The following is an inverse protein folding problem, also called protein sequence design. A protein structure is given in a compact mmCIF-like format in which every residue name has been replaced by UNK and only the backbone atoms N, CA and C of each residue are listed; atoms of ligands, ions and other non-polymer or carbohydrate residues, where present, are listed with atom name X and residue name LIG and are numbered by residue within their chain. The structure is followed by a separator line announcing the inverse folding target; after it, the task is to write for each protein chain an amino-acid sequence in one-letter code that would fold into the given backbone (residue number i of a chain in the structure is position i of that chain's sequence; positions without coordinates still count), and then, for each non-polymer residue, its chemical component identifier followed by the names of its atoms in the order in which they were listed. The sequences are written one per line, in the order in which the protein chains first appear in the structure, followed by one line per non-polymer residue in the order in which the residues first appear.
data_IF_246011389011
#
_entry.id   IF_246011389011
#
_cell.length_a   1.000
_cell.length_b   1.000
_cell.length_c   1.000
_cell.angle_alpha   90.00
_cell.angle_beta   90.00
_cell.angle_gamma   90.00
#
_symmetry.space_group_name_H-M   'P 1'
#
loop_
_entity.id
_entity.type
_entity.pdbx_description
1 polymer ?
#
# COMPACT_ATOMS: atom_id res chain seq x y z
N UNK A 1 -49.35 7.51 47.78
CA UNK A 1 -48.02 6.83 48.48
C UNK A 1 -49.10 4.85 48.23
N UNK A 2 -48.57 3.91 47.29
CA UNK A 2 -47.46 4.21 46.26
C UNK A 2 -48.22 2.79 45.35
N UNK A 3 -47.64 3.47 43.78
CA UNK A 3 -48.08 2.39 43.12
C UNK A 3 -46.39 1.47 42.74
N UNK A 4 -46.29 0.70 42.36
CA UNK A 4 -44.98 -0.48 41.99
C UNK A 4 -44.68 -0.13 40.48
N UNK A 5 -44.04 0.20 39.64
CA UNK A 5 -43.10 0.24 38.41
C UNK A 5 -42.67 -1.51 38.42
N UNK A 6 -43.21 -2.01 37.28
CA UNK A 6 -42.87 -3.13 36.78
C UNK A 6 -42.49 -2.87 35.32
N UNK A 7 -40.82 -2.57 35.34
CA UNK A 7 -40.16 -3.67 35.04
C UNK A 7 -40.53 -4.68 34.34
N UNK A 8 -40.22 -5.06 33.16
CA UNK A 8 -40.04 -6.34 32.41
C UNK A 8 -39.89 -6.19 30.38
N UNK A 9 -38.82 -6.14 29.89
CA UNK A 9 -38.57 -7.26 28.60
C UNK A 9 -39.28 -6.97 27.46
N UNK A 10 -39.43 -6.73 26.16
CA UNK A 10 -37.96 -7.65 25.69
C UNK A 10 -37.75 -7.25 23.95
N UNK A 11 -36.60 -6.85 23.83
CA UNK A 11 -36.20 -6.54 22.66
C UNK A 11 -35.74 -8.43 21.90
N UNK A 12 -36.59 -8.47 20.44
CA UNK A 12 -36.67 -9.56 19.90
C UNK A 12 -36.98 -8.72 18.12
N UNK A 13 -35.68 -8.34 17.57
CA UNK A 13 -35.47 -8.03 16.46
C UNK A 13 -35.05 -9.10 15.69
N UNK A 14 -35.89 -10.60 14.68
CA UNK A 14 -35.45 -11.26 13.78
C UNK A 14 -34.27 -11.04 12.80
N UNK A 15 -33.05 -11.20 13.19
CA UNK A 15 -32.04 -11.20 12.13
C UNK A 15 -32.44 -12.00 10.81
N UNK A 16 -33.21 -11.83 9.36
CA UNK A 16 -33.33 -12.46 8.48
C UNK A 16 -32.24 -12.54 7.29
N UNK A 17 -31.47 -13.73 8.01
CA UNK A 17 -30.34 -14.00 6.33
C UNK A 17 -31.04 -13.74 4.77
N UNK A 18 -30.79 -12.87 4.32
CA UNK A 18 -30.73 -12.68 2.95
C UNK A 18 -29.60 -13.18 2.13
N UNK A 19 -29.30 -13.79 1.54
CA UNK A 19 -28.36 -14.49 0.16
C UNK A 19 -28.19 -13.71 -0.85
N UNK A 20 -27.29 -14.19 -1.81
CA UNK A 20 -26.51 -14.03 -3.10
C UNK A 20 -26.34 -12.45 -3.24
N UNK A 21 -25.15 -12.05 -4.21
CA UNK A 21 -24.39 -13.07 -5.05
C UNK A 21 -23.46 -12.54 -5.12
N UNK A 22 -22.11 -13.37 -5.39
CA UNK A 22 -21.37 -13.89 -6.22
C UNK A 22 -21.28 -13.13 -8.13
N UNK A 23 -20.41 -12.09 -8.08
CA UNK A 23 -20.19 -12.10 -9.58
C UNK A 23 -18.80 -11.75 -9.63
N UNK A 24 -18.27 -12.86 -9.90
CA UNK A 24 -16.66 -12.87 -10.57
C UNK A 24 -16.31 -12.39 -12.32
N UNK A 25 -15.22 -11.28 -11.80
CA UNK A 25 -14.55 -11.13 -13.16
C UNK A 25 -12.99 -11.42 -13.06
N UNK A 26 -12.50 -11.92 -13.39
CA UNK A 26 -11.23 -12.68 -13.61
C UNK A 26 -10.44 -12.34 -14.76
N UNK A 27 -10.10 -11.54 -15.75
CA UNK A 27 -9.49 -11.00 -16.62
C UNK A 27 -7.55 -10.99 -16.52
N UNK A 28 -7.21 -12.19 -17.07
CA UNK A 28 -5.69 -12.28 -17.25
C UNK A 28 -4.88 -11.47 -17.84
N UNK A 29 -4.02 -10.77 -17.24
CA UNK A 29 -2.88 -10.12 -17.76
C UNK A 29 -2.28 -11.09 -18.73
N UNK A 30 -1.65 -10.76 -19.57
CA UNK A 30 -0.65 -11.68 -20.90
C UNK A 30 0.24 -10.70 -21.25
N UNK A 31 1.46 -11.01 -20.83
CA UNK A 31 2.45 -9.90 -21.36
C UNK A 31 3.10 -10.76 -21.81
N UNK A 32 3.49 -10.94 -23.15
CA UNK A 32 4.14 -12.01 -24.24
C UNK A 32 5.05 -11.32 -24.51
N UNK A 33 6.33 -11.27 -23.72
CA UNK A 33 7.76 -11.35 -24.00
C UNK A 33 8.35 -12.43 -25.57
N UNK A 34 8.51 -11.56 -26.43
CA UNK A 34 9.44 -12.41 -27.31
C UNK A 34 10.45 -12.13 -27.77
N UNK A 35 11.70 -12.37 -28.04
CA UNK A 35 13.36 -12.24 -28.30
C UNK A 35 13.73 -12.30 -29.83
N UNK A 36 14.99 -11.12 -30.06
CA UNK A 36 16.02 -11.02 -30.52
C UNK A 36 16.12 -12.22 -31.82
N UNK A 37 16.44 -11.52 -32.86
CA UNK A 37 17.63 -12.23 -34.39
C UNK A 37 17.13 -11.13 -35.48
N UNK A 38 18.12 -10.71 -35.83
CA UNK A 38 19.75 -11.39 -36.54
C UNK A 38 19.83 -11.36 -37.84
N UNK A 39 20.57 -10.95 -38.95
CA UNK A 39 21.25 -10.78 -40.27
C UNK A 39 21.90 -10.20 -40.21
N UNK A 40 22.72 -10.90 -41.50
CA UNK A 40 24.29 -10.54 -41.76
C UNK A 40 23.93 -10.05 -43.28
N UNK A 41 25.59 -9.46 -43.36
CA UNK A 41 25.91 -9.42 -44.85
C UNK A 41 27.40 -8.28 -44.92
N UNK A 42 28.28 -9.26 -45.41
CA UNK A 42 29.20 -9.79 -45.99
C UNK A 42 29.20 -9.16 -47.71
N UNK A 43 30.73 -8.27 -47.63
CA UNK A 43 31.13 -8.00 -48.65
C UNK A 43 32.38 -7.49 -48.17
N UNK A 44 33.78 -8.05 -48.75
CA UNK A 44 34.17 -8.68 -49.79
C UNK A 44 35.15 -7.60 -50.90
N UNK A 45 36.38 -7.43 -50.49
CA UNK A 45 37.13 -7.04 -51.52
C UNK A 45 38.65 -7.30 -51.54
N UNK A 46 39.33 -8.01 -52.39
CA UNK A 46 40.53 -8.40 -52.50
C UNK A 46 42.06 -7.25 -52.72
N UNK A 47 42.72 -7.23 -52.60
CA UNK A 47 44.09 -6.60 -53.44
C UNK A 47 45.15 -6.74 -52.69
N UNK A 48 45.82 -8.14 -53.89
CA UNK A 48 47.32 -8.44 -53.59
C UNK A 48 48.67 -7.32 -53.88
N UNK A 49 49.86 -7.91 -53.73
CA UNK A 49 50.65 -7.64 -54.41
C UNK A 49 52.21 -7.12 -53.69
N UNK A 50 52.86 -8.58 -53.94
CA UNK A 50 54.15 -7.65 -54.00
C UNK A 50 55.54 -7.43 -52.94
N UNK A 51 56.50 -7.63 -52.49
CA UNK A 51 57.45 -8.94 -53.02
C UNK A 51 59.01 -8.47 -52.61
N UNK A 52 59.69 -9.29 -51.56
CA UNK A 52 60.86 -9.08 -50.86
C UNK A 52 62.02 -7.94 -50.61
N UNK A 53 63.22 -7.62 -49.80
CA UNK A 53 63.96 -8.44 -49.72
C UNK A 53 64.21 -8.02 -47.71
N UNK A 54 64.96 -9.02 -46.86
CA UNK A 54 65.87 -8.91 -46.39
C UNK A 54 66.56 -7.63 -45.51
N UNK A 55 66.95 -7.19 -44.58
CA UNK A 55 68.23 -6.57 -43.43
C UNK A 55 67.55 -6.90 -41.88
N UNK A 56 68.91 -7.61 -41.31
CA UNK A 56 69.25 -7.28 -39.98
C UNK A 56 68.75 -6.75 -39.06
N UNK A 57 68.16 -7.74 -37.99
CA UNK A 57 68.95 -7.75 -36.43
C UNK A 57 69.39 -6.27 -35.25
N UNK A 58 68.07 -6.12 -34.64
CA UNK A 58 68.47 -6.38 -33.24
C UNK A 58 67.62 -5.82 -32.32
N UNK A 59 67.28 -6.58 -31.72
CA UNK A 59 67.17 -6.53 -29.74
C UNK A 59 66.13 -4.96 -30.07
N UNK A 60 64.99 -5.62 -29.36
CA UNK A 60 63.76 -4.92 -28.08
C UNK A 60 62.85 -5.89 -27.83
N UNK A 61 63.11 -7.20 -27.28
CA UNK A 61 61.75 -7.97 -27.44
C UNK A 61 61.79 -7.27 -25.51
N UNK A 62 61.23 -6.14 -25.63
CA UNK A 62 59.67 -5.59 -24.46
C UNK A 62 58.75 -6.86 -24.56
N UNK A 63 59.12 -7.97 -23.18
CA UNK A 63 57.88 -8.47 -22.69
C UNK A 63 56.63 -7.31 -22.91
N UNK A 64 55.79 -7.62 -24.02
CA UNK A 64 53.99 -7.16 -23.47
C UNK A 64 53.67 -7.71 -22.84
N UNK A 65 53.70 -6.74 -21.69
CA UNK A 65 53.30 -7.28 -20.20
C UNK A 65 51.53 -7.59 -20.55
N UNK A 66 50.85 -8.39 -20.19
CA UNK A 66 49.48 -8.22 -20.17
C UNK A 66 49.17 -7.85 -19.22
N UNK A 67 48.46 -6.56 -20.46
CA UNK A 67 47.80 -5.55 -19.28
C UNK A 67 46.68 -6.00 -18.42
N UNK A 68 47.13 -5.78 -17.02
CA UNK A 68 46.57 -5.92 -16.32
C UNK A 68 44.83 -5.87 -16.64
N UNK A 69 44.34 -6.67 -16.35
CA UNK A 69 43.19 -7.42 -17.01
C UNK A 69 42.19 -6.25 -16.01
N UNK A 70 41.80 -4.78 -15.82
CA UNK A 70 41.56 -4.37 -15.08
C UNK A 70 40.37 -4.97 -14.35
N UNK A 71 40.55 -4.30 -13.21
CA UNK A 71 39.80 -5.58 -11.91
C UNK A 71 38.06 -5.20 -12.32
N UNK A 72 37.61 -6.75 -11.99
CA UNK A 72 36.23 -6.50 -12.42
C UNK A 72 35.50 -4.87 -11.76
N UNK A 73 34.65 -4.09 -12.60
CA UNK A 73 33.99 -2.75 -11.95
C UNK A 73 33.31 -3.39 -10.41
N UNK A 74 33.34 -3.48 -9.26
CA UNK A 74 33.09 -3.94 -7.85
C UNK A 74 31.71 -3.82 -8.16
N UNK A 75 30.95 -4.60 -7.86
CA UNK A 75 29.34 -4.92 -7.92
C UNK A 75 28.84 -3.35 -7.15
N UNK A 76 27.88 -2.67 -7.62
CA UNK A 76 27.37 -1.43 -7.41
C UNK A 76 26.75 -1.84 -5.73
N UNK A 77 27.02 -0.85 -4.99
CA UNK A 77 26.71 -0.99 -3.62
C UNK A 77 25.30 -1.29 -3.52
N UNK A 78 24.74 -2.31 -2.37
CA UNK A 78 23.24 -2.61 -2.41
C UNK A 78 23.29 -1.67 -1.81
N UNK A 79 21.80 -1.10 -1.89
CA UNK A 79 21.13 -0.24 -1.52
C UNK A 79 20.93 -0.37 0.33
N UNK A 80 21.21 0.18 1.27
CA UNK A 80 20.65 -0.35 2.94
C UNK A 80 19.57 0.69 3.25
N UNK A 81 18.11 0.51 3.71
CA UNK A 81 17.38 0.98 3.88
C UNK A 81 18.10 1.85 5.45
N UNK A 82 18.19 3.10 5.49
CA UNK A 82 18.41 4.35 6.64
C UNK A 82 17.78 5.45 7.15
N UNK A 83 16.45 5.32 6.35
CA UNK A 83 15.32 6.41 6.82
C UNK A 83 14.38 5.70 6.47
N UNK A 84 13.12 6.18 6.77
CA UNK A 84 11.69 5.56 6.56
C UNK A 84 11.00 7.00 7.04
N UNK A 85 9.73 7.73 6.18
CA UNK A 85 9.09 8.47 6.24
C UNK A 85 7.65 7.72 5.88
N UNK A 86 6.68 8.49 6.51
CA UNK A 86 5.16 7.79 6.48
C UNK A 86 4.19 9.05 6.85
N UNK A 87 3.64 9.15 5.25
CA UNK A 87 2.54 10.54 5.08
C UNK A 87 1.58 9.64 4.84
N UNK A 88 0.32 10.20 6.08
CA UNK A 88 0.10 11.42 6.80
C UNK A 88 1.04 10.86 8.30
N UNK A 89 2.06 11.62 8.70
CA UNK A 89 2.38 11.88 10.27
C UNK A 89 1.03 11.34 11.50
N UNK A 90 -0.34 11.52 11.06
CA UNK A 90 -1.16 10.93 11.96
C UNK A 90 -2.29 11.14 11.53
N UNK A 91 -3.51 10.52 11.77
CA UNK A 91 -4.68 10.20 10.95
C UNK A 91 -5.82 9.64 12.37
N UNK A 92 -6.94 10.75 11.71
CA UNK A 92 -8.40 10.19 12.43
C UNK A 92 -9.51 9.85 12.18
N UNK A 93 -9.76 8.90 12.11
CA UNK A 93 -11.29 7.93 11.07
C UNK A 93 -12.22 8.56 12.01
N UNK A 94 -12.91 9.27 11.68
CA UNK A 94 -14.62 9.46 12.24
C UNK A 94 -15.62 8.29 12.00
N UNK A 95 -15.50 7.37 11.59
CA UNK A 95 -16.52 6.31 10.95
C UNK A 95 -15.87 5.01 11.04
N UNK A 96 -16.76 4.05 11.90
CA UNK A 96 -16.12 2.82 11.46
C UNK A 96 -15.92 1.86 10.17
N UNK A 97 -15.70 1.43 9.44
CA UNK A 97 -15.37 1.32 8.47
C UNK A 97 -14.41 1.83 7.43
N UNK A 98 -13.98 3.28 7.96
CA UNK A 98 -13.46 4.34 6.90
C UNK A 98 -12.34 3.90 6.97
N UNK A 99 -11.48 4.01 5.40
CA UNK A 99 -10.55 3.19 5.31
C UNK A 99 -9.53 4.63 4.87
N UNK A 100 -7.52 4.62 5.51
CA UNK A 100 -7.21 5.96 4.98
C UNK A 100 -5.86 4.86 4.49
N UNK A 101 -5.35 5.25 3.26
CA UNK A 101 -4.03 4.83 2.73
C UNK A 101 -2.82 5.39 3.56
N UNK A 102 -1.88 4.95 4.06
CA UNK A 102 -0.67 5.57 4.28
C UNK A 102 0.34 5.23 3.09
N UNK A 103 1.45 6.59 2.80
CA UNK A 103 2.26 5.93 1.83
C UNK A 103 3.54 6.61 2.83
N UNK A 104 4.20 5.53 2.19
CA UNK A 104 5.68 5.04 2.87
C UNK A 104 6.99 5.72 1.97
N UNK A 105 7.84 6.23 2.34
CA UNK A 105 8.91 6.66 1.30
C UNK A 105 10.06 5.80 2.78
N UNK A 106 10.74 4.90 1.72
CA UNK A 106 12.22 4.40 2.24
C UNK A 106 13.15 5.19 1.53
N UNK A 107 14.50 5.98 2.27
CA UNK A 107 15.44 6.56 1.91
C UNK A 107 17.00 5.73 1.86
N UNK A 108 17.73 5.46 1.05
CA UNK A 108 18.62 4.39 1.35
C UNK A 108 20.11 5.87 2.47
N UNK A 109 21.26 4.84 2.36
CA UNK A 109 22.76 5.77 3.17
C UNK A 109 22.83 6.92 2.39
N UNK A 110 22.62 7.24 0.96
CA UNK A 110 22.82 8.20 0.28
C UNK A 110 21.72 9.23 0.21
N UNK A 111 20.39 9.36 0.81
CA UNK A 111 19.46 9.83 0.98
C UNK A 111 18.81 10.03 -0.41
N UNK A 112 19.24 8.65 -1.42
CA UNK A 112 18.15 8.36 -1.95
C UNK A 112 16.50 7.43 -1.98
N UNK A 113 15.71 7.57 -3.09
CA UNK A 113 14.28 6.88 -2.64
C UNK A 113 14.51 5.48 -2.95
N UNK A 114 14.57 4.40 -2.26
CA UNK A 114 14.45 3.11 -2.75
C UNK A 114 13.12 2.68 -2.89
N UNK A 115 13.01 2.59 -4.57
CA UNK A 115 11.32 1.82 -4.93
C UNK A 115 11.70 0.92 -4.84
N UNK A 116 10.20 0.26 -4.54
CA UNK A 116 10.53 -1.25 -3.97
C UNK A 116 11.01 -1.85 -2.94
N UNK A 117 11.28 -1.23 -2.18
CA UNK A 117 11.83 -1.43 -0.45
C UNK A 117 10.61 -1.98 0.18
N UNK A 118 10.90 -3.29 0.77
CA UNK A 118 10.03 -4.51 1.06
C UNK A 118 9.77 -3.61 2.71
N UNK A 119 8.46 -3.25 3.06
CA UNK A 119 8.05 -2.44 3.92
C UNK A 119 7.13 -3.99 4.66
N UNK A 120 6.68 -3.89 6.16
CA UNK A 120 5.69 -4.65 6.52
C UNK A 120 5.27 -3.54 7.74
N UNK A 121 3.89 -4.14 7.37
CA UNK A 121 3.15 -2.94 8.27
C UNK A 121 2.60 -3.74 9.45
N UNK A 122 2.91 -3.22 10.75
CA UNK A 122 1.96 -3.69 11.81
C UNK A 122 1.15 -2.90 12.58
N UNK A 123 0.21 -3.08 13.54
CA UNK A 123 -0.81 -2.43 14.42
C UNK A 123 -0.56 -2.99 15.57
N UNK A 124 -0.70 -1.74 16.57
CA UNK A 124 -0.68 -2.43 17.72
C UNK A 124 -1.99 -2.59 19.12
N UNK A 125 -3.18 -2.44 17.74
CA UNK A 125 -4.70 -2.74 18.13
C UNK A 125 -5.37 -3.01 17.24
N UNK A 126 -5.26 -4.36 16.40
CA UNK A 126 -5.67 -4.50 15.49
C UNK A 126 -7.52 -4.59 15.66
N UNK A 127 -7.77 -4.59 16.87
CA UNK A 127 -9.16 -4.44 17.21
C UNK A 127 -9.88 -2.95 17.03
N UNK A 128 -8.92 -2.44 17.24
CA UNK A 128 -9.33 -0.88 16.92
C UNK A 128 -9.13 -0.45 15.34
N UNK A 129 -8.16 -0.48 15.16
CA UNK A 129 -7.80 -0.39 13.27
C UNK A 129 -6.61 -1.56 12.88
N UNK A 130 -7.20 -1.63 11.42
CA UNK A 130 -6.10 -2.80 11.24
C UNK A 130 -5.25 -2.55 9.78
N UNK A 131 -4.42 -2.90 9.15
CA UNK A 131 -3.56 -2.38 8.23
C UNK A 131 -3.27 -3.31 7.66
N UNK A 132 -3.34 -3.38 5.95
CA UNK A 132 -2.94 -4.10 5.26
C UNK A 132 -1.68 -3.94 4.81
N UNK A 133 -0.63 -5.14 4.30
CA UNK A 133 0.70 -5.13 3.77
C UNK A 133 0.95 -3.76 2.60
N UNK A 134 0.30 -3.56 2.56
CA UNK A 134 0.29 -2.18 1.56
C UNK A 134 -0.10 -0.37 1.54
N UNK A 135 -0.22 -0.99 3.06
CA UNK A 135 -0.24 0.30 4.51
C UNK A 135 -1.92 0.79 4.38
N UNK A 136 -2.70 -0.01 3.47
CA UNK A 136 -4.37 0.38 3.68
C UNK A 136 -4.79 0.40 5.18
N UNK A 137 -5.07 1.29 5.89
CA UNK A 137 -5.70 1.22 7.28
C UNK A 137 -7.13 1.36 7.52
N UNK A 138 -8.21 0.40 8.58
CA UNK A 138 -8.79 0.48 8.13
C UNK A 138 -9.82 0.26 9.81
N UNK A 139 -10.73 1.58 9.87
CA UNK A 139 -11.01 1.60 11.55
C UNK A 139 -12.43 0.28 11.46
N UNK A 140 -12.16 -0.19 13.03
CA UNK A 140 -12.74 -1.50 12.98
C UNK A 140 -13.61 -0.93 14.15
N UNK A 141 -13.50 -0.16 15.53
CA UNK A 141 -13.89 0.11 16.73
C UNK A 141 -13.14 1.74 17.46
N UNK A 142 -14.40 1.99 17.99
CA UNK A 142 -13.22 3.39 18.57
C UNK A 142 -12.23 3.27 19.85
N UNK A 143 -11.37 4.08 19.51
CA UNK A 143 -10.19 4.06 20.03
C UNK A 143 -9.28 4.50 19.46
N UNK A 144 -7.54 4.43 19.95
CA UNK A 144 -6.18 4.37 19.60
C UNK A 144 -5.63 3.55 19.14
N UNK A 145 -5.26 3.84 18.29
CA UNK A 145 -4.13 2.94 17.25
C UNK A 145 -2.60 3.30 16.93
N UNK A 146 -1.46 2.98 17.07
CA UNK A 146 -0.35 3.13 16.53
C UNK A 146 -0.40 1.98 15.53
N UNK A 147 0.25 2.04 14.31
CA UNK A 147 0.60 1.76 13.30
C UNK A 147 2.16 2.12 12.90
N UNK A 148 2.94 0.82 12.62
CA UNK A 148 4.61 0.95 12.79
C UNK A 148 4.74 0.26 11.04
N UNK A 149 5.44 1.23 10.28
CA UNK A 149 6.20 0.80 8.72
C UNK A 149 7.32 0.40 9.50
N UNK A 150 8.14 -0.80 9.55
CA UNK A 150 8.90 -1.32 8.84
C UNK A 150 9.66 -1.42 8.01
N UNK A 151 11.05 -1.14 7.44
CA UNK A 151 11.99 -1.60 6.51
C UNK A 151 13.08 -1.91 6.66
N UNK A 152 13.85 -3.23 6.74
CA UNK A 152 15.18 -3.55 7.35
C UNK A 152 15.22 -3.33 8.67
N UNK A 153 16.41 -2.31 9.10
CA UNK A 153 16.47 -1.97 10.30
C UNK A 153 15.63 -0.69 10.73
N UNK A 154 15.23 0.38 10.11
CA UNK A 154 14.12 0.93 10.05
C UNK A 154 13.06 0.56 10.49
N UNK A 155 11.99 1.87 11.19
CA UNK A 155 10.92 2.05 11.27
C UNK A 155 10.37 3.14 11.51
N UNK A 156 9.08 4.07 11.27
CA UNK A 156 8.44 4.95 11.14
C UNK A 156 7.05 4.08 11.99
N UNK A 157 6.50 5.57 12.83
CA UNK A 157 5.20 5.23 13.62
C UNK A 157 4.22 6.34 13.25
N UNK A 158 3.33 6.10 13.33
CA UNK A 158 1.71 7.11 12.78
C UNK A 158 0.44 6.36 14.21
N UNK A 159 0.22 7.61 14.85
CA UNK A 159 -0.53 7.29 15.23
C UNK A 159 -2.30 7.67 14.67
N UNK A 160 -3.04 6.39 14.93
CA UNK A 160 -4.35 6.39 14.54
C UNK A 160 -5.60 6.66 15.54
N UNK A 161 -6.19 7.82 15.20
CA UNK A 161 -7.42 7.53 16.19
C UNK A 161 -8.66 7.34 15.57
N UNK A 162 -9.56 6.47 16.14
CA UNK A 162 -11.06 5.92 15.48
C UNK A 162 -11.77 6.52 16.54
N UNK A 163 -12.86 7.28 15.95
CA UNK A 163 -14.74 7.76 16.95
C UNK A 163 -15.01 7.85 15.72
N UNK A 164 -16.18 6.92 16.28
CA UNK A 164 -17.43 7.26 15.48
C UNK A 164 -18.36 8.63 15.62
N UNK A 165 -18.61 9.79 15.07
CA UNK A 165 -19.32 10.79 15.01
C UNK A 165 -20.51 10.22 14.63
N UNK A 166 -21.30 10.83 15.13
CA UNK A 166 -22.65 10.83 14.51
C UNK A 166 -22.81 11.83 13.65
N UNK A 167 -23.48 11.76 12.27
CA UNK A 167 -23.44 12.75 11.44
C UNK A 167 -24.86 13.31 11.29
N UNK A 168 -25.70 12.78 11.57
CA UNK A 168 -27.18 13.30 11.57
C UNK A 168 -28.50 12.18 12.19
N UNK A 169 -29.67 13.09 12.81
CA UNK A 169 -30.38 12.46 12.96
C UNK A 169 -32.02 12.88 12.11
N UNK A 170 -32.45 11.46 11.71
CA UNK A 170 -33.43 11.39 11.08
C UNK A 170 -34.62 11.31 11.89
N UNK A 171 -35.44 11.91 11.74
CA UNK A 171 -37.00 11.98 12.26
C UNK A 171 -38.01 11.64 11.49
N UNK A 172 -38.81 10.27 12.01
CA UNK A 172 -40.17 10.34 11.02
C UNK A 172 -41.65 9.98 12.06
N UNK A 173 -42.37 10.72 11.24
CA UNK A 173 -42.78 11.04 10.05
C UNK A 173 -41.87 13.14 10.46
N UNK A 174 -41.84 13.26 8.93
CA UNK A 174 -40.73 14.72 9.26
C UNK A 174 -41.82 16.01 9.88
N UNK A 175 -43.22 15.38 9.27
CA UNK A 175 -44.01 16.20 9.88
C UNK A 175 -45.46 15.73 10.32
N UNK A 176 -46.15 16.22 11.17
CA UNK A 176 -47.49 15.82 11.98
C UNK A 176 -48.73 16.51 12.17
N UNK A 177 -49.70 16.59 11.73
CA UNK A 177 -50.92 17.49 11.87
C UNK A 177 -51.94 16.70 12.76
N UNK A 178 -52.08 17.20 13.36
CA UNK A 178 -53.09 16.23 14.40
C UNK A 178 -54.35 17.53 14.63
N UNK A 179 -55.75 16.89 14.13
CA UNK A 179 -56.59 17.26 13.78
C UNK A 179 -57.77 17.13 15.10
N UNK A 180 -57.66 16.55 15.72
CA UNK A 180 -58.55 16.26 17.43
C UNK A 180 -58.04 16.30 18.42
N UNK A 181 -58.88 16.66 19.53
CA UNK A 181 -58.10 16.76 20.82
C UNK A 181 -58.10 15.52 21.29
N UNK A 182 -56.44 15.13 21.93
CA UNK A 182 -56.60 13.77 22.44
C UNK A 182 -55.84 12.80 21.11
N UNK A 183 -55.95 13.37 19.86
CA UNK A 183 -54.52 12.90 19.00
C UNK A 183 -53.32 12.97 19.55
N UNK A 184 -52.90 11.41 18.73
CA UNK A 184 -51.49 11.54 19.17
C UNK A 184 -50.55 10.91 18.22
N UNK A 185 -49.55 11.48 17.71
CA UNK A 185 -48.61 10.67 16.88
C UNK A 185 -47.30 9.64 17.52
N UNK A 186 -46.60 9.17 17.21
CA UNK A 186 -45.78 8.78 17.34
C UNK A 186 -44.35 8.86 16.55
N UNK A 187 -43.62 9.50 16.71
CA UNK A 187 -42.00 9.68 15.86
C UNK A 187 -41.37 8.70 16.42
N UNK A 188 -40.66 8.42 15.82
CA UNK A 188 -39.42 7.55 15.45
C UNK A 188 -37.69 8.28 15.11
N UNK A 189 -37.05 8.50 15.71
CA UNK A 189 -35.75 9.04 15.76
C UNK A 189 -34.92 8.35 15.68
N UNK A 190 -33.82 8.45 14.54
CA UNK A 190 -33.01 7.18 13.92
C UNK A 190 -31.38 7.71 13.58
N UNK A 191 -30.54 8.05 14.55
CA UNK A 191 -28.91 8.05 14.27
C UNK A 191 -28.52 7.61 13.28
N UNK A 192 -27.72 8.64 12.30
CA UNK A 192 -26.68 8.00 11.16
C UNK A 192 -25.52 8.48 11.37
N UNK A 193 -24.64 7.94 11.58
CA UNK A 193 -23.58 7.85 11.17
C UNK A 193 -22.78 8.88 10.18
N UNK A 194 -21.19 9.10 10.67
CA UNK A 194 -21.24 10.17 9.52
C UNK A 194 -20.33 9.71 7.98
N UNK A 195 -20.48 8.50 7.35
CA UNK A 195 -19.78 7.45 6.50
C UNK A 195 -20.95 7.17 5.20
#
# INVERSE_FOLDING_TARGET
MTTPISSERNIAVSSRSSRLSKQISSTRVRVASACRGGRRRLVLTVFVAICLPLLAVCGKDSPTQPEPSAPPPAPPPTPVPTRTDVTPSSATLNAIGQTLQLAVQVFDQNNAVMNGASVVWSSSDASVATVSGQGLVTAVSNGSATITAHSGTVSASVPVTVMQSAGSIAIEPAMAVLMSLGETVQLSATVLDGN
#
